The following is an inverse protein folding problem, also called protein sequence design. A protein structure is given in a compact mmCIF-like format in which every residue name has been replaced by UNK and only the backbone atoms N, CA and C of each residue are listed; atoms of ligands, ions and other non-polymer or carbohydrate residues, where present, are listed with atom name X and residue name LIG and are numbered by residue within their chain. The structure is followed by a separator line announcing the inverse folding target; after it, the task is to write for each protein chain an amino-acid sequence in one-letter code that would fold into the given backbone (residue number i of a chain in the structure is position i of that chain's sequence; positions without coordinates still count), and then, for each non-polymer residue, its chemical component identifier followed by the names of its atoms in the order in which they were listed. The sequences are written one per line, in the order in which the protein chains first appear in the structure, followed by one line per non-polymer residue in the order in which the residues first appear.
data_IF_648438411743
#
_entry.id   IF_648438411743
#
_cell.length_a   1.000
_cell.length_b   1.000
_cell.length_c   1.000
_cell.angle_alpha   90.00
_cell.angle_beta   90.00
_cell.angle_gamma   90.00
#
_symmetry.space_group_name_H-M   'P 1'
#
loop_
_entity.id
_entity.type
_entity.pdbx_description
1 polymer ?
#
# COMPACT_ATOMS: atom_id res chain seq x y z
N UNK A 1 10.24 -0.85 16.72
CA UNK A 1 9.41 -1.15 15.71
C UNK A 1 8.83 -2.09 15.96
N UNK A 2 7.34 -2.05 16.57
CA UNK A 2 6.90 -2.84 17.08
C UNK A 2 6.22 -3.76 15.99
N UNK A 3 6.06 -5.37 16.26
CA UNK A 3 5.66 -6.12 15.47
C UNK A 3 4.06 -6.55 15.94
N UNK A 4 3.87 -6.99 14.49
CA UNK A 4 2.19 -6.95 14.83
C UNK A 4 1.14 -8.06 13.83
N UNK A 5 0.69 -8.92 14.32
CA UNK A 5 -0.17 -10.22 13.83
C UNK A 5 -0.66 -9.41 12.00
N UNK A 6 -0.44 -10.03 11.14
CA UNK A 6 -0.70 -10.30 9.51
C UNK A 6 -1.25 -11.49 9.09
N UNK A 7 -2.62 -11.30 9.42
CA UNK A 7 -4.05 -11.91 9.20
C UNK A 7 -2.79 -14.02 9.67
N UNK A 8 -3.24 -14.48 7.74
CA UNK A 8 -2.27 -15.98 8.15
C UNK A 8 -0.84 -16.02 7.88
N UNK A 9 -0.34 -15.27 7.93
CA UNK A 9 1.30 -15.03 7.16
C UNK A 9 1.80 -14.76 9.08
N UNK A 10 3.23 -14.62 8.82
CA UNK A 10 4.25 -14.57 9.92
C UNK A 10 4.19 -12.78 10.19
N UNK A 11 4.04 -12.02 11.61
CA UNK A 11 4.16 -11.01 12.00
C UNK A 11 4.96 -10.35 11.23
N UNK A 12 4.64 -8.59 11.44
CA UNK A 12 5.12 -7.40 10.00
C UNK A 12 5.61 -6.99 11.32
N UNK A 13 6.91 -6.63 10.85
CA UNK A 13 6.66 -4.51 11.04
C UNK A 13 5.52 -3.76 10.83
N UNK A 14 5.21 -2.90 12.30
CA UNK A 14 3.87 -2.19 12.11
C UNK A 14 4.37 -0.81 10.95
N UNK A 15 5.34 -0.47 10.05
CA UNK A 15 5.94 -0.08 9.24
C UNK A 15 6.27 -0.85 7.92
N UNK A 16 5.85 -0.49 6.69
CA UNK A 16 6.20 -1.54 5.39
C UNK A 16 7.00 -0.26 4.48
N UNK A 17 8.28 -0.35 3.71
CA UNK A 17 8.79 0.68 3.14
C UNK A 17 7.43 0.11 1.84
N UNK A 18 7.74 1.65 1.54
CA UNK A 18 6.65 1.51 -0.48
C UNK A 18 7.43 1.86 -0.71
N UNK A 19 7.76 1.60 -2.41
CA UNK A 19 8.77 1.43 -3.35
C UNK A 19 8.24 2.80 -4.25
N UNK A 20 6.74 3.71 -3.49
CA UNK A 20 6.30 4.46 -4.52
C UNK A 20 7.58 5.88 -4.90
N UNK A 21 8.35 6.25 -3.48
CA UNK A 21 8.96 7.05 -3.60
C UNK A 21 10.22 6.94 -3.72
N UNK A 22 10.83 5.68 -3.40
CA UNK A 22 11.95 5.27 -4.04
C UNK A 22 11.78 4.50 -5.73
N UNK A 23 10.81 5.24 -5.90
CA UNK A 23 10.60 4.80 -7.77
C UNK A 23 10.33 6.49 -8.45
N UNK A 24 10.47 6.95 -7.64
CA UNK A 24 10.22 8.72 -7.88
C UNK A 24 8.79 8.62 -7.93
N UNK A 25 7.66 8.08 -8.18
CA UNK A 25 6.07 8.37 -8.15
C UNK A 25 6.09 9.59 -6.98
N UNK A 26 6.15 9.80 -6.39
CA UNK A 26 6.39 11.12 -4.85
C UNK A 26 6.79 12.56 -5.61
N UNK A 27 8.18 12.06 -6.40
CA UNK A 27 9.45 13.57 -6.57
C UNK A 27 10.56 12.62 -6.64
N UNK A 28 11.53 13.86 -6.67
CA UNK A 28 12.55 13.37 -7.50
C UNK A 28 13.30 12.70 -6.02
N UNK A 29 13.65 11.71 -6.51
CA UNK A 29 15.44 11.10 -5.27
C UNK A 29 16.12 10.30 -6.70
N UNK A 30 17.84 9.82 -5.64
CA UNK A 30 18.83 9.24 -6.51
C UNK A 30 18.49 7.63 -6.72
N UNK A 31 18.95 7.33 -7.43
CA UNK A 31 18.93 5.59 -7.02
C UNK A 31 19.73 4.97 -5.65
N UNK A 32 20.96 6.12 -5.34
CA UNK A 32 21.96 5.78 -4.14
C UNK A 32 21.06 6.20 -3.03
N UNK A 33 20.54 7.41 -3.17
CA UNK A 33 19.70 7.46 -1.79
C UNK A 33 18.61 6.45 -1.79
N UNK A 34 17.68 6.35 -2.49
CA UNK A 34 17.01 5.10 -2.57
C UNK A 34 17.36 3.65 -2.16
N UNK A 35 18.51 3.04 -2.23
CA UNK A 35 19.65 2.08 -1.76
C UNK A 35 19.85 2.47 -0.08
N UNK A 36 20.23 3.91 0.02
CA UNK A 36 20.94 4.38 1.35
C UNK A 36 19.18 4.22 2.05
N UNK A 37 17.93 4.53 2.07
CA UNK A 37 16.97 4.89 2.34
C UNK A 37 16.53 3.23 2.44
N UNK A 38 16.35 1.92 1.96
CA UNK A 38 16.16 1.01 1.88
C UNK A 38 16.98 0.41 3.07
N UNK A 39 18.89 0.15 3.31
CA UNK A 39 19.15 -0.18 4.60
C UNK A 39 18.92 0.31 5.23
N UNK A 40 18.74 1.44 6.02
CA UNK A 40 18.09 2.26 6.71
C UNK A 40 16.86 1.99 6.85
N UNK A 41 16.02 1.56 6.56
CA UNK A 41 14.40 0.93 6.73
C UNK A 41 14.61 -0.42 7.84
N UNK A 42 15.54 -1.15 7.17
CA UNK A 42 16.03 -2.31 7.31
C UNK A 42 16.88 -2.39 9.10
N UNK A 43 17.60 -1.76 9.03
CA UNK A 43 18.17 -1.43 10.11
C UNK A 43 17.11 -0.98 11.37
N UNK A 44 16.67 0.25 11.19
CA UNK A 44 15.22 0.71 11.66
C UNK A 44 14.55 -0.60 12.42
N UNK A 45 14.47 -1.67 11.59
CA UNK A 45 13.19 -3.02 12.15
C UNK A 45 11.75 -3.12 11.25
N UNK A 46 12.50 -2.35 9.86
CA UNK A 46 11.22 -2.84 9.20
C UNK A 46 11.46 -4.05 8.34
N UNK A 47 10.70 -4.83 8.34
CA UNK A 47 10.24 -6.56 8.09
C UNK A 47 9.87 -6.48 6.48
N UNK A 48 8.94 -5.99 6.01
CA UNK A 48 8.36 -5.58 5.06
C UNK A 48 9.01 -4.39 3.67
N UNK A 49 9.04 -4.91 2.01
CA UNK A 49 9.26 -4.39 1.37
C UNK A 49 7.81 -4.19 0.68
N UNK A 50 7.09 -2.91 0.01
CA UNK A 50 6.30 -3.28 -0.98
C UNK A 50 6.49 -2.88 -2.30
N UNK A 51 6.67 -3.08 -3.07
CA UNK A 51 7.23 -3.18 -4.56
C UNK A 51 6.67 -3.14 -5.60
N UNK A 52 6.11 -2.52 -6.46
CA UNK A 52 5.57 -2.71 -7.96
C UNK A 52 6.37 -2.61 -9.13
N UNK A 53 6.30 -3.31 -10.58
CA UNK A 53 6.84 -2.71 -11.58
C UNK A 53 6.44 -1.24 -12.03
N UNK A 54 5.16 -0.77 -11.38
CA UNK A 54 4.56 0.55 -12.14
C UNK A 54 4.84 1.34 -11.33
N UNK A 55 6.14 1.17 -9.88
CA UNK A 55 6.55 2.36 -9.40
C UNK A 55 8.08 2.84 -9.95
N UNK A 56 7.73 3.62 -10.69
CA UNK A 56 8.65 4.26 -11.63
C UNK A 56 9.37 4.05 -12.71
N UNK A 57 10.37 4.61 -13.63
CA UNK A 57 10.52 4.12 -15.04
C UNK A 57 11.11 2.75 -15.00
N UNK A 58 10.77 2.25 -15.69
CA UNK A 58 11.03 0.53 -15.99
C UNK A 58 11.25 -0.38 -14.85
N UNK A 59 10.45 0.03 -13.74
CA UNK A 59 10.51 -1.03 -12.43
C UNK A 59 11.22 -0.23 -11.79
N UNK A 60 11.41 0.86 -10.94
CA UNK A 60 12.82 1.47 -10.91
C UNK A 60 13.04 1.34 -9.53
N UNK A 61 12.03 0.76 -8.17
CA UNK A 61 12.07 0.39 -7.06
C UNK A 61 12.08 -1.02 -7.15
N UNK A 62 11.77 -1.61 -7.99
CA UNK A 62 12.47 -2.78 -7.70
C UNK A 62 13.79 -3.25 -8.05
N UNK A 63 14.15 -2.41 -9.35
CA UNK A 63 16.04 -2.44 -9.40
C UNK A 63 16.24 -1.68 -7.99
N UNK A 64 16.25 -1.07 -7.47
CA UNK A 64 16.51 -0.36 -6.05
C UNK A 64 16.67 -1.48 -5.55
N UNK A 65 15.87 -2.50 -4.86
CA UNK A 65 16.12 -3.93 -4.35
C UNK A 65 16.92 -4.85 -4.87
N UNK A 66 17.05 -4.83 -6.00
CA UNK A 66 18.25 -5.79 -6.69
C UNK A 66 19.63 -5.46 -6.53
N UNK A 67 19.66 -4.07 -6.71
CA UNK A 67 20.87 -3.43 -6.04
C UNK A 67 21.26 -3.21 -4.73
N UNK A 68 20.28 -3.28 -3.42
CA UNK A 68 20.66 -3.09 -2.01
C UNK A 68 20.72 -4.66 -1.78
N UNK A 69 20.55 -5.43 -2.21
CA UNK A 69 20.20 -6.72 -1.52
C UNK A 69 21.40 -7.66 -2.57
N UNK A 70 21.35 -7.56 -4.13
CA UNK A 70 21.92 -8.33 -4.50
C UNK A 70 21.42 -10.23 -4.43
N UNK A 71 20.56 -9.89 -4.58
CA UNK A 71 19.36 -11.17 -4.75
C UNK A 71 19.36 -11.85 -3.13
N UNK A 72 20.00 -11.62 -2.25
CA UNK A 72 19.89 -11.79 -0.73
C UNK A 72 19.48 -11.05 -0.04
N UNK A 73 18.00 -10.97 0.18
CA UNK A 73 16.98 -10.49 1.49
C UNK A 73 17.99 -11.05 2.78
N UNK A 74 17.96 -9.90 3.71
CA UNK A 74 18.48 -9.98 4.92
C UNK A 74 17.41 -11.13 5.89
N UNK A 75 17.70 -11.82 6.46
CA UNK A 75 16.58 -12.87 7.32
C UNK A 75 15.55 -12.28 8.09
N UNK A 76 14.47 -12.59 7.69
CA UNK A 76 12.99 -12.11 8.05
C UNK A 76 12.48 -11.17 7.48
N UNK A 77 13.30 -10.60 6.29
CA UNK A 77 12.74 -9.26 5.27
C UNK A 77 12.00 -10.14 4.43
N UNK A 78 11.04 -9.78 4.41
CA UNK A 78 10.01 -9.90 3.19
C UNK A 78 10.13 -9.05 1.96
N UNK A 79 9.22 -9.71 1.16
CA UNK A 79 9.34 -8.32 0.17
C UNK A 79 7.65 -8.89 -1.01
N UNK A 80 6.96 -7.55 -0.94
CA UNK A 80 5.46 -7.88 -2.05
C UNK A 80 6.22 -7.28 -3.69
N UNK A 81 4.88 -7.68 -4.80
CA UNK A 81 4.97 -7.56 -6.36
C UNK A 81 4.00 -7.42 -6.74
N UNK A 82 3.53 -6.18 -7.39
CA UNK A 82 2.06 -6.32 -8.12
C UNK A 82 1.90 -6.22 -9.63
N UNK A 83 0.51 -6.36 -9.70
CA UNK A 83 0.46 -6.67 -11.29
C UNK A 83 -0.72 -5.30 -11.65
N UNK A 84 -0.84 -5.28 -12.39
CA UNK A 84 -1.91 -4.57 -13.16
C UNK A 84 -2.41 -5.91 -14.22
N UNK A 85 -3.93 -6.40 -13.67
CA UNK A 85 -3.94 -7.40 -14.77
C UNK A 85 -5.18 -6.66 -15.83
N UNK A 86 -5.76 -6.21 -15.30
CA UNK A 86 -7.14 -5.88 -16.10
C UNK A 86 -7.76 -7.10 -16.30
N UNK A 87 -8.71 -6.66 -17.61
CA UNK A 87 -9.74 -8.31 -17.98
C UNK A 87 -9.43 -8.70 -19.37
N UNK A 88 -8.36 -9.10 -19.03
CA UNK A 88 -7.48 -10.36 -20.54
C UNK A 88 -9.13 -11.37 -20.85
N UNK A 89 -8.64 -12.61 -21.92
CA UNK A 89 -9.38 -13.51 -21.87
C UNK A 89 -8.32 -14.37 -20.62
N UNK A 90 -9.81 -15.59 -20.08
CA UNK A 90 -9.54 -16.37 -18.98
C UNK A 90 -8.24 -17.33 -18.78
N UNK A 91 -8.65 -17.42 -20.82
CA UNK A 91 -7.14 -18.48 -20.92
C UNK A 91 -5.53 -17.69 -20.60
N UNK A 92 -5.51 -16.57 -20.46
CA UNK A 92 -4.51 -15.38 -20.63
C UNK A 92 -3.95 -15.23 -19.32
N UNK A 93 -4.66 -15.33 -18.34
CA UNK A 93 -4.83 -14.65 -17.01
C UNK A 93 -2.97 -15.29 -16.30
N UNK A 94 -3.08 -16.80 -16.82
CA UNK A 94 -2.20 -16.99 -15.43
C UNK A 94 -0.57 -16.78 -15.85
N UNK A 95 -0.46 -16.82 -17.83
CA UNK A 95 0.41 -16.36 -18.39
C UNK A 95 1.18 -14.96 -18.17
N UNK A 96 -0.17 -14.52 -18.29
CA UNK A 96 0.25 -12.60 -18.23
C UNK A 96 0.67 -12.12 -16.49
N UNK A 97 0.17 -12.57 -15.29
CA UNK A 97 0.81 -12.82 -14.08
C UNK A 97 2.20 -13.60 -14.23
N UNK A 98 2.20 -14.77 -14.30
CA UNK A 98 3.47 -15.24 -14.74
C UNK A 98 4.36 -14.39 -15.09
N UNK A 99 4.24 -13.91 -16.28
CA UNK A 99 5.36 -12.88 -17.30
C UNK A 99 5.66 -11.80 -16.23
N UNK A 100 4.24 -11.22 -15.73
CA UNK A 100 4.75 -9.98 -14.90
C UNK A 100 5.54 -10.16 -13.85
N UNK A 101 5.16 -11.33 -13.01
CA UNK A 101 6.39 -12.03 -11.83
C UNK A 101 7.77 -12.19 -12.30
N UNK A 102 8.02 -12.99 -13.09
CA UNK A 102 9.11 -12.96 -13.51
C UNK A 102 9.94 -11.79 -14.41
N UNK A 103 9.20 -10.74 -14.94
CA UNK A 103 9.67 -9.51 -14.96
C UNK A 103 10.19 -9.18 -13.56
N UNK A 104 9.37 -9.05 -12.93
CA UNK A 104 9.84 -8.39 -10.96
C UNK A 104 10.76 -9.21 -10.69
N UNK A 105 10.79 -10.23 -10.43
CA UNK A 105 11.71 -11.23 -9.49
C UNK A 105 13.49 -11.15 -10.71
N UNK A 106 13.60 -10.42 -11.82
CA UNK A 106 14.44 -10.33 -12.45
C UNK A 106 15.16 -8.71 -12.39
N UNK A 107 14.43 -8.27 -12.30
CA UNK A 107 14.69 -6.96 -11.14
C UNK A 107 15.34 -6.81 -10.65
N UNK A 108 14.54 -7.62 -9.28
CA UNK A 108 15.16 -7.41 -7.83
C UNK A 108 16.06 -8.68 -7.85
N UNK A 109 16.22 -9.60 -8.67
CA UNK A 109 17.24 -10.30 -8.85
C UNK A 109 17.23 -11.78 -7.64
N UNK A 110 15.45 -11.36 -7.60
CA UNK A 110 15.32 -13.21 -6.55
C UNK A 110 14.24 -14.09 -7.24
N UNK A 111 14.28 -14.65 -6.57
CA UNK A 111 13.33 -16.45 -7.22
C UNK A 111 12.24 -16.25 -6.69
N UNK A 112 11.57 -15.67 -5.94
CA UNK A 112 10.44 -15.99 -5.17
C UNK A 112 9.42 -14.01 -4.51
N UNK A 113 8.83 -14.51 -4.34
CA UNK A 113 8.37 -12.99 -3.55
C UNK A 113 7.20 -13.60 -2.47
N UNK A 114 7.05 -12.98 -1.34
CA UNK A 114 6.33 -13.05 -0.59
C UNK A 114 4.83 -13.06 -0.53
N UNK A 115 4.60 -11.67 -1.25
CA UNK A 115 3.47 -11.85 -1.39
C UNK A 115 3.11 -11.30 -2.73
N UNK A 116 2.00 -11.49 -3.87
CA UNK A 116 1.58 -10.81 -5.02
C UNK A 116 0.77 -10.58 -5.34
N UNK A 117 0.11 -9.25 -5.40
CA UNK A 117 -1.02 -8.60 -5.02
C UNK A 117 -1.46 -7.98 -6.32
N UNK A 118 -2.92 -8.37 -6.80
CA UNK A 118 -3.51 -7.35 -7.60
C UNK A 118 -3.70 -6.25 -7.40
N UNK A 119 -2.71 -4.83 -8.42
CA UNK A 119 -2.86 -4.10 -8.30
C UNK A 119 -3.80 -3.14 -8.85
N UNK A 120 -4.90 -3.77 -9.43
CA UNK A 120 -6.11 -3.27 -10.21
C UNK A 120 -7.11 -3.03 -9.23
N UNK A 121 -8.18 -2.39 -9.62
CA UNK A 121 -9.80 -2.59 -9.07
C UNK A 121 -10.48 -3.55 -9.73
N UNK A 122 -11.21 -4.18 -8.73
CA UNK A 122 -12.42 -5.51 -8.93
C UNK A 122 -13.43 -4.63 -9.18
N UNK A 123 -14.35 -5.45 -10.44
CA UNK A 123 -15.27 -4.18 -10.89
C UNK A 123 -16.04 -5.40 -11.68
N UNK A 124 -17.45 -5.54 -11.27
CA UNK A 124 -18.68 -6.65 -11.92
C UNK A 124 -19.12 -5.65 -13.16
N UNK A 125 -18.85 -4.45 -13.49
CA UNK A 125 -19.02 -4.51 -14.68
C UNK A 125 -17.49 -3.88 -15.70
N UNK A 126 -16.66 -4.50 -15.67
CA UNK A 126 -15.82 -4.74 -16.41
C UNK A 126 -15.55 -5.62 -17.12
N UNK A 127 -15.80 -4.85 -18.66
CA UNK A 127 -15.80 -5.59 -20.34
C UNK A 127 -14.01 -6.36 -19.83
N UNK A 128 -14.36 -7.37 -20.79
CA UNK A 128 -13.14 -8.03 -21.88
C UNK A 128 -12.48 -6.88 -22.22
N UNK A 129 -10.78 -6.65 -22.04
CA UNK A 129 -10.18 -5.69 -22.62
C UNK A 129 -9.69 -4.71 -21.71
N UNK A 130 -10.77 -4.68 -20.78
CA UNK A 130 -10.42 -3.33 -19.52
C UNK A 130 -9.00 -3.11 -19.77
N UNK A 131 -8.21 -2.56 -19.57
CA UNK A 131 -6.99 -2.54 -18.99
C UNK A 131 -6.46 -2.03 -17.90
N UNK A 132 -7.47 -1.63 -16.68
CA UNK A 132 -6.93 -1.31 -15.23
C UNK A 132 -8.36 -1.82 -14.04
N UNK A 133 -9.15 -2.12 -14.84
CA UNK A 133 -10.57 -3.13 -14.08
C UNK A 133 -10.46 -4.29 -14.27
N UNK A 134 -10.51 -5.29 -13.14
CA UNK A 134 -10.34 -6.68 -13.41
C UNK A 134 -12.02 -7.21 -12.97
N UNK A 135 -12.68 -8.04 -14.29
CA UNK A 135 -13.79 -8.11 -14.10
C UNK A 135 -14.01 -8.74 -12.90
N UNK A 136 -15.31 -8.75 -11.78
CA UNK A 136 -15.64 -10.12 -11.07
C UNK A 136 -15.27 -11.29 -10.96
N UNK A 137 -16.57 -11.40 -11.93
CA UNK A 137 -15.99 -13.13 -12.46
C UNK A 137 -14.74 -13.80 -13.00
N UNK A 138 -13.80 -12.82 -13.86
CA UNK A 138 -12.71 -13.27 -14.05
C UNK A 138 -11.81 -13.14 -13.05
N UNK A 139 -12.14 -12.77 -11.65
CA UNK A 139 -11.17 -12.86 -10.78
C UNK A 139 -11.71 -13.78 -10.18
N UNK A 140 -12.56 -14.34 -9.62
CA UNK A 140 -13.02 -15.44 -9.21
C UNK A 140 -12.90 -17.16 -9.81
N UNK A 141 -12.66 -16.86 -11.38
CA UNK A 141 -12.68 -18.16 -12.38
C UNK A 141 -11.30 -18.06 -12.78
N UNK A 142 -10.48 -17.19 -12.78
CA UNK A 142 -9.09 -16.96 -13.45
C UNK A 142 -8.10 -16.78 -12.39
N UNK A 143 -7.92 -15.25 -11.73
CA UNK A 143 -7.34 -14.95 -10.78
C UNK A 143 -6.68 -15.65 -9.96
N UNK A 144 -8.18 -15.63 -8.88
CA UNK A 144 -7.56 -16.69 -7.69
C UNK A 144 -6.80 -17.76 -8.31
N UNK A 145 -7.42 -18.69 -8.91
CA UNK A 145 -6.78 -20.02 -9.44
C UNK A 145 -5.44 -19.65 -9.89
N UNK A 146 -5.12 -18.97 -10.64
CA UNK A 146 -3.51 -18.65 -11.31
C UNK A 146 -2.99 -18.21 -9.93
N UNK A 147 -3.37 -17.79 -9.32
CA UNK A 147 -2.59 -17.12 -7.62
C UNK A 147 -2.04 -18.22 -6.98
N UNK A 148 -3.26 -19.16 -6.77
CA UNK A 148 -3.34 -20.50 -6.05
C UNK A 148 -1.94 -21.09 -6.59
N UNK A 149 -2.24 -21.31 -8.01
CA UNK A 149 -1.01 -22.02 -8.99
C UNK A 149 0.26 -21.11 -8.33
N UNK A 150 0.41 -20.25 -8.96
CA UNK A 150 1.80 -19.47 -8.49
C UNK A 150 2.38 -19.81 -7.33
N UNK A 151 1.40 -19.74 -6.18
CA UNK A 151 1.49 -20.35 -4.80
C UNK A 151 2.10 -21.45 -4.82
N UNK A 152 1.54 -22.86 -5.19
CA UNK A 152 1.89 -24.26 -5.58
C UNK A 152 2.65 -24.29 -5.61
N UNK A 153 3.51 -23.77 -6.74
CA UNK A 153 4.75 -23.72 -7.73
C UNK A 153 5.69 -23.03 -6.42
N UNK A 154 5.32 -22.35 -5.51
CA UNK A 154 6.26 -21.73 -4.47
C UNK A 154 6.91 -20.27 -5.17
N UNK A 155 6.28 -19.74 -6.49
CA UNK A 155 6.60 -19.10 -6.64
C UNK A 155 6.18 -17.74 -5.74
N UNK A 156 5.26 -17.34 -4.98
CA UNK A 156 4.97 -16.53 -4.31
C UNK A 156 4.34 -17.65 -2.70
N UNK A 157 4.69 -16.76 -1.82
CA UNK A 157 4.32 -17.24 -0.16
C UNK A 157 2.83 -17.13 -0.22
N UNK A 158 1.95 -15.85 -0.99
CA UNK A 158 0.62 -15.64 -0.71
C UNK A 158 0.11 -14.35 -1.85
N UNK A 159 -1.23 -14.43 -1.78
CA UNK A 159 -1.89 -13.18 -2.80
C UNK A 159 -2.50 -12.38 -1.76
N UNK A 160 -2.62 -11.37 -2.60
CA UNK A 160 -3.47 -10.48 -2.30
C UNK A 160 -4.13 -9.36 -3.10
N UNK A 161 -5.14 -8.50 -3.00
CA UNK A 161 -5.57 -7.50 -3.33
C UNK A 161 -5.51 -6.40 -3.24
N UNK A 162 -5.49 -5.00 -4.10
CA UNK A 162 -5.39 -3.49 -3.72
C UNK A 162 -6.94 -3.31 -3.33
N UNK A 163 -7.38 -2.42 -2.34
CA UNK A 163 -8.38 -2.51 -1.29
C UNK A 163 -8.96 -0.92 -1.70
N UNK A 164 -8.44 -0.29 -2.92
CA UNK A 164 -8.72 0.67 -3.47
C UNK A 164 -9.68 0.23 -4.79
N UNK A 165 -10.67 1.04 -4.92
CA UNK A 165 -12.04 0.88 -5.89
C UNK A 165 -13.28 0.85 -5.37
N UNK A 166 -13.85 -0.40 -5.96
CA UNK A 166 -15.42 -0.32 -5.89
C UNK A 166 -15.49 -1.23 -4.39
N UNK A 167 -15.96 -0.10 -3.63
CA UNK A 167 -16.02 -0.51 -1.96
C UNK A 167 -17.14 -1.88 -2.27
N UNK A 168 -18.27 -2.31 -3.27
CA UNK A 168 -19.21 -3.24 -3.12
C UNK A 168 -18.25 -4.13 -3.75
N UNK A 169 -17.68 -4.64 -4.40
CA UNK A 169 -16.76 -5.54 -5.37
C UNK A 169 -15.51 -5.91 -3.94
N UNK A 170 -15.32 -4.82 -3.56
CA UNK A 170 -13.71 -5.47 -2.33
C UNK A 170 -14.85 -6.47 -1.29
N UNK A 171 -15.72 -5.68 -1.19
CA UNK A 171 -16.47 -6.21 0.78
C UNK A 171 -16.86 -7.68 0.00
N UNK A 172 -17.63 -7.77 -1.39
CA UNK A 172 -17.97 -9.35 -2.14
C UNK A 172 -16.82 -10.12 -1.92
N UNK A 173 -15.91 -9.98 -2.34
CA UNK A 173 -14.76 -10.71 -2.03
C UNK A 173 -14.06 -11.12 -0.83
N UNK A 174 -13.48 -9.83 0.24
CA UNK A 174 -13.73 -10.25 1.37
C UNK A 174 -14.69 -11.11 2.45
N UNK A 175 -15.95 -10.70 2.36
CA UNK A 175 -17.17 -11.53 3.07
C UNK A 175 -17.59 -13.03 2.33
N UNK A 176 -16.99 -13.34 1.11
CA UNK A 176 -17.93 -14.16 0.46
C UNK A 176 -16.58 -14.81 -0.06
N UNK A 177 -15.48 -14.41 -0.11
CA UNK A 177 -14.26 -15.04 -0.51
C UNK A 177 -14.24 -15.27 -1.99
N UNK A 178 -13.05 -15.83 -3.15
CA UNK A 178 -12.31 -16.52 -2.04
C UNK A 178 -11.45 -15.32 -1.54
N UNK A 179 -11.10 -15.89 -0.39
CA UNK A 179 -10.60 -14.22 0.00
C UNK A 179 -8.66 -14.45 0.11
N UNK A 180 -8.36 -13.20 -0.16
CA UNK A 180 -6.65 -12.48 0.26
C UNK A 180 -5.99 -13.20 1.25
N UNK A 181 -5.00 -13.20 1.55
CA UNK A 181 -4.08 -12.97 2.59
C UNK A 181 -4.12 -11.25 3.40
N UNK A 182 -3.96 -10.62 2.24
CA UNK A 182 -3.43 -9.22 2.40
C UNK A 182 -4.70 -8.46 1.55
N UNK A 183 -5.05 -7.13 1.73
CA UNK A 183 -5.83 -6.06 1.09
C UNK A 183 -4.64 -4.73 1.78
N UNK A 184 -5.03 -4.41 0.25
CA UNK A 184 -4.03 -2.78 1.08
C UNK A 184 -4.92 -1.58 0.85
N UNK A 185 -5.45 -0.85 2.18
CA UNK A 185 -6.45 -0.03 2.10
C UNK A 185 -6.02 1.30 2.20
N UNK A 186 -6.80 2.07 2.02
CA UNK A 186 -6.67 3.32 2.71
C UNK A 186 -6.81 3.66 3.66
N UNK A 187 -5.54 4.02 5.07
CA UNK A 187 -5.71 3.99 6.07
C UNK A 187 -5.15 5.98 6.37
N UNK A 188 -5.80 6.65 6.03
CA UNK A 188 -5.58 8.29 6.72
C UNK A 188 -6.70 8.96 7.00
N UNK A 189 -6.75 9.72 7.63
CA UNK A 189 -8.01 10.64 9.03
C UNK A 189 -9.17 11.24 8.23
N UNK A 190 -9.12 11.22 6.45
CA UNK A 190 -10.22 11.79 5.53
C UNK A 190 -10.87 11.08 4.74
N UNK A 191 -10.45 9.75 5.21
CA UNK A 191 -11.16 8.52 4.50
C UNK A 191 -10.87 8.79 3.09
N UNK A 192 -9.77 9.36 2.40
CA UNK A 192 -9.72 9.77 0.96
C UNK A 192 -8.56 8.87 0.23
N UNK A 193 -8.98 8.46 -0.77
CA UNK A 193 -8.32 7.82 -1.80
C UNK A 193 -7.95 8.62 -2.58
N UNK A 194 -8.14 10.44 -2.61
CA UNK A 194 -7.55 11.21 -3.73
C UNK A 194 -7.63 11.17 -4.95
N UNK A 195 -6.66 11.23 -5.47
CA UNK A 195 -6.28 10.97 -7.11
C UNK A 195 -6.56 9.89 -7.39
N UNK A 196 -6.75 8.62 -6.59
CA UNK A 196 -7.04 7.50 -6.82
C UNK A 196 -8.79 6.66 -7.25
N UNK A 197 -8.88 7.83 -6.36
CA UNK A 197 -11.18 7.80 -6.87
C UNK A 197 -11.64 7.92 -8.09
N UNK A 198 -11.20 7.02 -8.94
CA UNK A 198 -11.71 6.30 -10.67
C UNK A 198 -12.98 5.81 -10.22
N UNK A 199 -13.77 5.38 -9.96
CA UNK A 199 -15.27 4.34 -9.25
C UNK A 199 -16.02 6.00 -8.66
N UNK A 200 -17.35 5.29 -9.01
CA UNK A 200 -18.30 5.77 -8.89
C UNK A 200 -19.37 6.03 -7.57
N UNK A 201 -18.70 4.91 -6.89
CA UNK A 201 -19.41 4.70 -5.38
C UNK A 201 -18.78 5.72 -4.24
N UNK A 202 -18.88 5.84 -3.20
CA UNK A 202 -18.35 6.63 -1.80
C UNK A 202 -17.49 5.70 -1.57
N UNK A 203 -16.18 6.37 -1.56
CA UNK A 203 -15.59 5.63 -0.73
C UNK A 203 -15.74 5.27 0.89
N UNK A 204 -15.23 3.50 1.04
CA UNK A 204 -15.48 3.19 2.27
C UNK A 204 -14.37 2.22 2.87
N UNK A 205 -13.20 3.09 3.46
CA UNK A 205 -12.19 2.33 3.57
C UNK A 205 -11.99 1.47 4.82
N UNK A 206 -12.81 2.55 6.03
CA UNK A 206 -13.19 1.76 6.91
C UNK A 206 -14.03 0.55 7.10
N UNK A 207 -14.97 0.36 6.01
CA UNK A 207 -15.56 -0.51 6.29
C UNK A 207 -15.02 -1.93 5.52
N UNK A 208 -13.95 -1.97 4.36
CA UNK A 208 -13.25 -2.73 4.13
C UNK A 208 -11.81 -3.43 5.13
N UNK A 209 -11.66 -2.24 5.51
CA UNK A 209 -10.95 -2.85 7.01
C UNK A 209 -11.54 -3.42 7.94
N UNK A 210 -12.57 -3.10 7.89
CA UNK A 210 -13.45 -3.58 9.22
C UNK A 210 -13.95 -5.14 8.86
N UNK A 211 -14.47 -5.15 7.45
CA UNK A 211 -14.83 -7.18 6.79
C UNK A 211 -13.41 -7.63 6.58
N UNK A 212 -12.14 -6.89 6.85
CA UNK A 212 -10.94 -7.56 6.33
C UNK A 212 -10.49 -8.49 7.70
N UNK A 213 -10.62 -7.76 8.85
CA UNK A 213 -10.39 -8.28 9.95
C UNK A 213 -11.20 -9.06 10.46
N UNK A 214 -12.55 -9.44 10.25
CA UNK A 214 -13.43 -9.78 10.76
C UNK A 214 -13.23 -11.16 10.25
N UNK A 215 -13.00 -11.25 8.79
CA UNK A 215 -12.96 -12.39 7.93
C UNK A 215 -11.07 -12.68 7.98
N UNK A 216 -10.33 -12.31 8.84
CA UNK A 216 -8.68 -12.68 9.45
C UNK A 216 -8.10 -12.21 7.99
N UNK A 217 -8.19 -11.27 7.03
CA UNK A 217 -7.30 -11.12 5.95
C UNK A 217 -6.16 -9.91 6.67
N UNK A 218 -5.21 -9.71 6.26
CA UNK A 218 -4.33 -9.18 6.42
C UNK A 218 -4.20 -7.49 6.08
N UNK A 219 -4.57 -6.23 6.82
CA UNK A 219 -4.56 -4.77 6.33
C UNK A 219 -3.39 -4.77 5.89
N UNK A 220 -2.64 -3.74 4.58
CA UNK A 220 -1.52 -2.90 4.58
C UNK A 220 -1.91 -1.48 4.30
N UNK A 221 -2.34 -0.64 5.09
CA UNK A 221 -2.53 0.68 5.49
C UNK A 221 -1.48 1.87 4.50
N UNK A 222 -2.20 2.00 3.15
CA UNK A 222 -1.69 3.26 2.72
C UNK A 222 -2.52 4.35 2.44
N UNK A 223 -1.29 5.22 2.28
CA UNK A 223 -1.97 6.64 1.73
C UNK A 223 -1.43 7.24 3.39
N UNK A 224 -1.41 7.25 4.04
CA UNK A 224 -1.21 7.67 5.51
C UNK A 224 -1.27 9.44 5.78
N UNK A 225 0.02 9.81 4.45
CA UNK A 225 -0.15 11.36 4.24
C UNK A 225 -0.92 11.82 3.30
N UNK A 226 -2.07 10.79 2.75
CA UNK A 226 -2.89 11.09 1.32
C UNK A 226 -1.92 11.81 0.52
N UNK A 227 -1.00 11.27 -0.01
CA UNK A 227 -0.35 11.73 -1.00
C UNK A 227 0.42 12.90 -0.78
N UNK A 228 0.98 13.74 0.21
CA UNK A 228 1.07 14.96 0.59
C UNK A 228 -0.17 15.88 0.90
N UNK A 229 -1.26 15.74 1.26
CA UNK A 229 -2.66 16.52 1.65
C UNK A 229 -2.53 16.26 3.23
N UNK A 230 -1.85 15.69 3.76
CA UNK A 230 -1.76 15.74 5.29
C UNK A 230 -0.26 15.55 6.06
N UNK A 231 0.42 16.91 4.88
CA UNK A 231 1.54 17.51 5.13
C UNK A 231 1.76 19.10 5.42
N UNK A 232 2.75 19.23 5.54
CA UNK A 232 3.17 21.33 5.71
C UNK A 232 2.46 21.49 4.47
N UNK A 233 3.24 21.22 3.34
CA UNK A 233 3.24 21.39 2.05
C UNK A 233 2.70 20.54 1.19
N UNK A 234 2.22 20.44 0.02
CA UNK A 234 2.23 19.77 -1.19
C UNK A 234 3.26 20.20 -1.81
N UNK A 235 4.23 19.23 -2.62
CA UNK A 235 5.87 19.06 -1.97
C UNK A 235 5.82 19.00 -3.98
N UNK A 236 4.87 19.17 -5.13
CA UNK A 236 4.85 18.95 -6.27
C UNK A 236 3.50 19.76 -6.74
N UNK A 237 3.88 20.12 -8.59
CA UNK A 237 2.65 20.98 -8.73
C UNK A 237 1.89 20.13 -9.06
N UNK A 238 0.73 20.63 -8.79
CA UNK A 238 -1.01 19.44 -8.92
C UNK A 238 -1.68 21.31 -9.97
N UNK A 239 -3.02 20.39 -10.31
CA UNK A 239 -3.69 21.49 -11.74
C UNK A 239 -4.57 21.40 -10.16
N UNK A 240 -5.17 22.98 -10.02
CA UNK A 240 -6.38 23.46 -9.63
C UNK A 240 -7.23 22.46 -9.49
N UNK A 241 -8.02 22.28 -8.11
CA UNK A 241 -8.95 21.18 -8.57
C UNK A 241 -8.77 19.77 -8.15
N UNK A 242 -7.44 19.55 -8.37
CA UNK A 242 -6.89 17.97 -8.03
C UNK A 242 -7.41 17.74 -6.67
N UNK A 243 -7.55 16.41 -6.48
CA UNK A 243 -8.99 15.56 -5.89
C UNK A 243 -7.15 16.01 -4.49
N UNK A 244 -6.35 16.05 -4.37
CA UNK A 244 -5.14 16.41 -3.50
C UNK A 244 -5.09 17.82 -3.21
N UNK A 245 -5.18 18.73 -3.83
CA UNK A 245 -5.84 19.87 -3.24
C UNK A 245 -6.89 20.21 -2.64
N UNK A 246 -7.70 19.84 -2.75
CA UNK A 246 -9.25 19.59 -2.44
C UNK A 246 -8.94 19.01 -0.65
N UNK A 247 -8.49 17.76 -0.58
CA UNK A 247 -7.90 16.84 0.50
C UNK A 247 -7.15 18.02 1.52
N UNK A 248 -6.16 18.53 1.10
CA UNK A 248 -4.84 19.69 1.84
C UNK A 248 -6.02 20.20 2.43
N UNK A 249 -6.80 21.68 1.65
CA UNK A 249 -7.55 22.62 2.42
C UNK A 249 -8.63 22.01 2.86
N UNK A 250 -9.36 20.56 2.92
CA UNK A 250 -10.03 20.11 4.06
C UNK A 250 -9.39 19.50 5.36
N UNK A 251 -7.60 19.27 5.58
CA UNK A 251 -7.08 18.81 6.27
C UNK A 251 -6.85 19.85 7.08
N UNK A 252 -7.36 21.72 7.09
CA UNK A 252 -6.86 23.22 8.13
C UNK A 252 -6.69 22.63 8.99
N UNK A 253 -7.48 22.12 9.57
CA UNK A 253 -7.79 21.73 10.82
C UNK A 253 -6.95 20.61 11.53
N UNK A 254 -6.86 19.88 10.86
CA UNK A 254 -5.54 18.53 11.25
C UNK A 254 -4.07 18.95 11.28
N UNK A 255 -3.85 20.02 10.55
CA UNK A 255 -2.20 21.22 10.22
C UNK A 255 -2.47 21.76 12.05
N UNK A 256 -3.57 22.23 12.36
CA UNK A 256 -3.60 23.41 13.69
C UNK A 256 -3.44 21.98 14.36
N UNK A 257 -4.02 21.24 14.67
CA UNK A 257 -4.23 20.18 15.59
C UNK A 257 -2.72 19.78 15.70
N UNK A 258 -1.37 19.82 15.00
CA UNK A 258 -0.54 18.99 14.90
C UNK A 258 0.49 20.08 15.44
N UNK A 259 0.69 21.70 14.65
CA UNK A 259 0.60 22.04 15.22
C UNK A 259 0.55 22.75 16.55
N UNK A 260 -0.52 22.84 17.31
CA UNK A 260 -0.84 22.49 18.98
C UNK A 260 0.39 21.29 19.52
N UNK A 261 0.05 20.70 19.01
CA UNK A 261 0.72 19.05 19.86
C UNK A 261 2.34 19.24 19.27
N UNK A 262 2.70 20.37 18.82
CA UNK A 262 4.26 20.65 18.18
C UNK A 262 4.86 19.22 17.52
N UNK A 263 4.48 18.70 16.67
CA UNK A 263 4.59 17.44 15.71
C UNK A 263 4.55 18.20 14.68
N UNK A 264 5.17 17.54 13.53
CA UNK A 264 4.92 18.02 12.17
C UNK A 264 3.36 17.25 11.61
N UNK A 265 2.87 17.79 10.60
CA UNK A 265 1.53 17.25 10.34
C UNK A 265 1.91 15.67 9.37
N UNK A 266 3.01 15.18 8.95
CA UNK A 266 3.31 14.34 8.67
C UNK A 266 3.62 13.59 9.82
N UNK A 267 4.30 13.41 10.79
CA UNK A 267 4.47 12.45 12.11
C UNK A 267 3.07 12.64 12.22
N UNK A 268 2.28 13.49 12.44
CA UNK A 268 0.98 13.27 12.97
C UNK A 268 -0.09 12.01 12.34
N UNK A 269 -0.06 12.26 10.85
CA UNK A 269 -0.74 11.39 10.03
C UNK A 269 -0.61 10.12 9.97
N UNK A 270 1.12 9.79 10.54
CA UNK A 270 1.65 8.23 10.27
C UNK A 270 1.05 7.82 11.66
N UNK A 271 1.22 8.61 12.89
CA UNK A 271 0.73 7.94 14.54
C UNK A 271 -0.83 7.66 14.14
N UNK A 272 -1.77 8.49 13.79
CA UNK A 272 -2.98 8.60 12.80
C UNK A 272 -3.03 6.94 12.47
N UNK A 273 -2.96 6.94 11.78
CA UNK A 273 -2.72 5.32 10.79
C UNK A 273 -1.87 4.57 11.55
N UNK A 274 -1.15 4.51 12.15
CA UNK A 274 -0.64 3.26 12.64
C UNK A 274 -1.78 2.92 14.42
N UNK A 275 -2.50 4.04 14.81
CA UNK A 275 -3.62 4.01 15.63
C UNK A 275 -4.98 3.44 15.01
N UNK A 276 -4.98 3.63 13.84
CA UNK A 276 -6.34 2.52 13.48
C UNK A 276 -6.73 1.71 13.65
N UNK A 277 -7.62 1.07 14.15
CA UNK A 277 -8.26 -0.78 14.73
C UNK A 277 -8.34 -1.11 13.17
N UNK A 278 -7.58 -2.24 13.20
CA UNK A 278 -7.28 -3.04 11.75
C UNK A 278 -6.01 -3.20 11.26
N UNK A 279 -4.86 -2.28 11.41
CA UNK A 279 -4.00 -1.96 10.40
C UNK A 279 -3.05 -2.71 11.17
N UNK A 280 -2.71 -3.59 10.03
CA UNK A 280 -1.39 -4.40 10.22
C UNK A 280 0.07 -3.61 10.39
N UNK A 281 -0.09 -2.86 8.99
CA UNK A 281 1.28 -2.27 8.87
C UNK A 281 0.54 -0.72 8.28
N UNK A 282 1.49 0.10 8.50
CA UNK A 282 1.49 1.11 7.35
C UNK A 282 2.40 0.99 6.50
N UNK A 283 2.12 1.09 5.08
CA UNK A 283 3.02 1.44 3.62
C UNK A 283 3.77 3.01 3.64
N UNK A 284 4.99 3.13 3.70
CA UNK A 284 5.21 4.60 3.78
C UNK A 284 5.94 4.74 2.11
N UNK A 285 5.00 5.86 1.74
CA UNK A 285 6.00 6.52 0.67
C UNK A 285 6.73 7.62 0.56
N UNK A 286 7.80 7.53 1.26
CA UNK A 286 9.27 8.33 1.62
C UNK A 286 10.44 8.29 0.67
N UNK A 287 10.77 9.14 0.04
CA UNK A 287 11.70 9.56 -1.05
C UNK A 287 13.17 9.43 -0.71
N UNK A 288 13.42 9.72 0.76
CA UNK A 288 14.85 9.79 1.30
C UNK A 288 14.75 8.93 2.82
N UNK A 289 15.99 9.28 3.09
CA UNK A 289 15.77 8.78 4.90
C UNK A 289 15.71 9.63 5.65
N UNK A 290 15.54 11.03 5.48
CA UNK A 290 14.71 11.89 6.67
C UNK A 290 13.78 11.84 6.87
N UNK A 291 12.86 11.91 5.71
CA UNK A 291 11.10 11.21 5.58
C UNK A 291 11.11 9.75 6.34
N UNK A 292 12.21 8.72 6.15
CA UNK A 292 11.88 7.84 6.86
C UNK A 292 12.02 7.76 8.21
N UNK A 293 13.13 8.80 8.41
CA UNK A 293 13.32 8.58 10.00
C UNK A 293 12.28 9.32 10.69
N UNK A 294 11.48 10.18 10.13
CA UNK A 294 10.14 10.95 10.51
C UNK A 294 9.59 9.56 10.98
N UNK A 295 9.03 9.16 9.99
CA UNK A 295 8.08 7.86 10.15
C UNK A 295 8.51 6.66 11.26
N UNK A 296 9.82 6.15 11.57
CA UNK A 296 10.20 6.01 12.52
C UNK A 296 10.08 6.47 13.49
N UNK A 297 10.19 8.06 14.00
CA UNK A 297 9.84 8.74 15.19
C UNK A 297 8.93 8.69 15.88
N UNK A 298 7.80 9.19 14.21
CA UNK A 298 6.05 8.62 14.78
C UNK A 298 5.98 7.49 14.77
N UNK A 299 6.27 5.93 14.59
CA UNK A 299 6.07 4.84 15.11
C UNK A 299 6.74 4.53 16.71
N UNK A 300 7.81 4.68 17.09
CA UNK A 300 8.60 5.20 18.27
C UNK A 300 7.59 5.91 19.45
N UNK A 301 7.85 6.73 19.29
CA UNK A 301 6.41 7.48 19.50
C UNK A 301 4.83 6.78 20.37
N UNK A 302 4.81 5.63 19.61
CA UNK A 302 3.51 4.73 19.95
C UNK A 302 2.11 5.43 19.69
N UNK A 303 1.09 4.69 20.30
CA UNK A 303 -0.64 5.23 19.50
C UNK A 303 -0.47 6.39 19.93
N UNK A 304 -1.44 7.07 19.36
CA UNK A 304 -2.22 8.16 19.70
C UNK A 304 -3.32 8.28 20.83
N UNK A 305 -3.41 8.97 22.20
CA UNK A 305 -4.66 8.88 22.85
C UNK A 305 -5.85 8.85 22.18
N UNK A 306 -7.10 8.18 23.07
CA UNK A 306 -7.92 8.06 22.20
C UNK A 306 -8.67 9.80 22.04
N UNK A 307 -8.19 10.99 23.41
CA UNK A 307 -8.72 11.54 23.51
C UNK A 307 -8.05 12.71 21.94
N UNK A 308 -6.79 12.36 21.51
CA UNK A 308 -6.52 13.23 20.63
C UNK A 308 -6.79 12.45 19.34
N UNK A 309 -7.18 11.32 19.47
CA UNK A 309 -8.17 10.50 18.00
C UNK A 309 -8.96 11.19 17.16
N UNK A 310 -10.02 11.17 18.64
CA UNK A 310 -11.48 11.85 18.84
C UNK A 310 -11.36 13.49 18.53
N UNK A 311 -10.45 14.26 18.79
CA UNK A 311 -10.24 15.48 18.61
C UNK A 311 -9.84 15.63 17.01
N UNK A 312 -9.28 14.72 16.62
CA UNK A 312 -8.90 14.73 15.07
C UNK A 312 -10.04 14.53 14.36
N UNK A 313 -10.84 13.70 14.42
CA UNK A 313 -11.85 12.97 13.75
C UNK A 313 -12.90 14.04 14.10
N UNK A 314 -13.45 14.50 14.93
CA UNK A 314 -14.29 16.12 15.21
C UNK A 314 -13.89 17.13 14.49
N UNK A 315 -12.98 17.39 14.55
CA UNK A 315 -11.98 18.41 13.70
C UNK A 315 -12.05 18.18 12.27
N UNK A 316 -12.49 17.07 11.55
CA UNK A 316 -12.40 16.66 10.24
C UNK A 316 -14.26 16.52 9.45
N UNK A 317 -14.87 16.46 10.73
CA UNK A 317 -16.33 15.86 10.13
C UNK A 317 -16.37 14.69 9.81
#
# INVERSE_FOLDING_TARGET
MQTRPFGPLEPVSALTLGGGGLGQVWGATTRGEAVATVHEAIAGGITLLDMAPSYGRDGEAERVIGEAFAGRLPRGVRVTTKHVLGSPPAGEVYQRLSDSLDGSLARMRLNRVDLFILHGMIDAAAEEGATTRTNSGLFREAVVPAFERLTSEGRIGAWGITGVGFPSAILDVLEHGPRPAVVQCIANVLDSPGGMKRFDEAARPREIIAAAVRNGVAVMGIRAVAAGSLTSAIDRELPPGAPEVIDFERAAPFRAIAAELGVSPAFLAHQYALSMDGISTVVLGVKNREELRECLAAEAAGALSPEVIQRIDQALG
#
